data_IF_238282672359
#
_entry.id   IF_238282672359
#
_cell.length_a   1.000
_cell.length_b   1.000
_cell.length_c   1.000
_cell.angle_alpha   90.00
_cell.angle_beta   90.00
_cell.angle_gamma   90.00
#
_symmetry.space_group_name_H-M   'P 1'
#
loop_
_entity.id
_entity.type
_entity.pdbx_description
1 polymer ?
#
# COMPACT_ATOMS: atom_id res chain seq x y z
N UNK A 1 -9.22 2.37 -21.19
CA UNK A 1 -9.83 2.05 -19.27
C UNK A 1 -9.81 3.11 -18.64
N UNK A 2 -10.37 3.71 -18.00
CA UNK A 2 -11.16 5.08 -17.04
C UNK A 2 -8.85 4.93 -15.93
N UNK A 3 -9.18 3.75 -15.32
CA UNK A 3 -7.86 3.32 -14.74
C UNK A 3 -6.54 3.83 -15.26
N UNK A 4 -6.26 4.23 -16.34
CA UNK A 4 -4.97 3.99 -17.63
C UNK A 4 -4.74 6.15 -18.06
N UNK A 5 -6.19 6.53 -18.03
CA UNK A 5 -6.64 7.90 -18.05
C UNK A 5 -6.84 8.95 -17.21
N UNK A 6 -7.41 8.48 -16.19
CA UNK A 6 -7.88 9.63 -15.37
C UNK A 6 -6.24 9.94 -14.56
N UNK A 7 -5.87 11.06 -14.63
CA UNK A 7 -4.65 11.30 -13.56
C UNK A 7 -4.24 10.61 -12.34
N UNK A 8 -5.30 10.81 -11.45
CA UNK A 8 -5.06 9.83 -10.35
C UNK A 8 -4.72 8.48 -10.57
N UNK A 9 -6.07 7.68 -10.99
CA UNK A 9 -5.56 6.47 -10.81
C UNK A 9 -4.98 6.05 -11.59
N UNK A 10 -4.40 6.81 -12.75
CA UNK A 10 -2.92 6.55 -13.03
C UNK A 10 -1.63 6.20 -12.44
N UNK A 11 -1.48 7.11 -11.43
CA UNK A 11 -0.70 7.11 -10.30
C UNK A 11 -0.83 5.68 -10.02
N UNK A 12 -1.71 5.34 -9.29
CA UNK A 12 -2.23 3.73 -8.48
C UNK A 12 -1.89 3.02 -8.90
N UNK A 13 -2.34 3.15 -10.29
CA UNK A 13 -2.25 1.73 -11.37
C UNK A 13 -1.06 1.79 -11.17
N UNK A 14 -0.22 2.41 -12.20
CA UNK A 14 1.72 2.12 -12.03
C UNK A 14 2.01 1.88 -10.82
N UNK A 15 1.80 2.25 -9.58
CA UNK A 15 2.70 1.90 -8.62
C UNK A 15 1.74 0.28 -7.66
N UNK A 16 0.89 0.10 -8.05
CA UNK A 16 0.01 -0.94 -7.30
C UNK A 16 -0.63 -1.71 -7.78
N UNK A 17 -1.11 -1.61 -9.28
CA UNK A 17 -1.83 -2.47 -10.15
C UNK A 17 -0.98 -3.61 -11.07
N UNK A 18 -0.78 -2.64 -12.28
CA UNK A 18 0.38 -2.87 -13.28
C UNK A 18 1.98 -2.84 -13.03
N UNK A 19 2.50 -2.77 -11.98
CA UNK A 19 3.72 -2.99 -11.80
C UNK A 19 4.14 -4.22 -12.36
N UNK A 20 4.98 -4.37 -12.53
CA UNK A 20 6.04 -5.26 -12.99
C UNK A 20 6.82 -5.82 -11.99
N UNK A 21 6.11 -6.87 -11.22
CA UNK A 21 7.00 -7.62 -9.99
C UNK A 21 7.93 -8.90 -10.61
N UNK A 22 8.99 -9.22 -10.31
CA UNK A 22 9.85 -9.98 -10.61
C UNK A 22 8.71 -11.61 -10.02
N UNK A 23 9.25 -12.39 -10.79
CA UNK A 23 8.10 -13.54 -10.90
C UNK A 23 8.72 -14.66 -9.17
N UNK A 24 9.96 -14.38 -9.17
CA UNK A 24 10.62 -15.46 -8.01
C UNK A 24 10.73 -14.28 -6.77
N UNK A 25 9.47 -13.69 -6.33
CA UNK A 25 9.82 -12.89 -4.90
C UNK A 25 9.58 -14.18 -3.68
N UNK A 26 11.01 -13.86 -3.52
CA UNK A 26 10.31 -14.51 -1.84
C UNK A 26 9.76 -14.02 -0.64
N UNK A 27 9.35 -14.90 0.28
CA UNK A 27 8.72 -14.07 1.64
C UNK A 27 9.03 -12.90 2.58
N UNK A 28 10.52 -12.62 2.33
CA UNK A 28 11.02 -11.48 2.55
C UNK A 28 10.50 -10.18 2.17
N UNK A 29 9.78 -9.75 0.48
CA UNK A 29 9.45 -8.72 0.06
C UNK A 29 7.83 -8.68 0.65
N UNK A 30 7.09 -9.29 1.67
CA UNK A 30 5.95 -9.14 2.44
C UNK A 30 6.31 -7.98 3.61
N UNK A 31 7.76 -8.03 3.99
CA UNK A 31 7.40 -7.28 5.28
C UNK A 31 7.50 -5.58 4.74
N UNK A 32 7.70 -5.23 3.63
CA UNK A 32 7.26 -3.81 3.06
C UNK A 32 5.80 -3.46 3.30
N UNK A 33 4.55 -4.62 2.72
CA UNK A 33 3.59 -4.59 2.78
C UNK A 33 2.97 -4.74 4.33
N UNK A 34 3.34 -5.76 5.45
CA UNK A 34 3.04 -5.58 6.31
C UNK A 34 3.77 -4.59 7.27
N UNK A 35 4.53 -3.40 7.32
CA UNK A 35 5.16 -2.22 7.74
C UNK A 35 4.22 -1.18 7.54
N UNK A 36 3.94 -1.43 6.01
CA UNK A 36 2.57 -0.27 5.90
C UNK A 36 1.08 -0.19 6.70
N UNK A 37 0.93 -1.69 6.66
CA UNK A 37 -0.14 -1.74 7.43
C UNK A 37 0.30 -1.82 8.73
N UNK A 38 1.20 -2.26 9.64
CA UNK A 38 1.48 -1.64 11.16
C UNK A 38 1.33 -0.38 11.21
N UNK A 39 1.85 0.32 10.27
CA UNK A 39 1.55 1.91 10.40
C UNK A 39 0.17 2.35 10.25
N UNK A 40 -0.59 1.95 9.25
CA UNK A 40 -1.70 2.38 9.85
C UNK A 40 -2.45 2.19 11.26
N UNK A 41 -2.33 1.09 11.35
CA UNK A 41 -2.54 -0.11 12.77
C UNK A 41 -2.46 1.27 13.83
N UNK A 42 -0.90 1.15 13.80
CA UNK A 42 -0.55 2.11 14.81
C UNK A 42 -1.30 3.86 15.17
N UNK A 43 -1.24 4.42 13.74
CA UNK A 43 -2.06 5.86 13.85
C UNK A 43 -3.49 5.79 14.55
N UNK A 44 -4.26 4.32 13.87
CA UNK A 44 -5.43 4.41 14.02
C UNK A 44 -5.36 4.08 15.27
N UNK A 45 -4.92 2.93 16.35
CA UNK A 45 -5.10 2.46 17.43
C UNK A 45 -4.39 4.62 18.71
N UNK A 46 -3.32 4.67 18.15
CA UNK A 46 -2.89 5.98 18.52
C UNK A 46 -4.05 7.42 19.03
N UNK A 47 -4.85 7.56 17.61
CA UNK A 47 -5.81 8.19 17.63
C UNK A 47 -6.68 7.86 18.54
N UNK A 48 -7.28 6.72 18.96
CA UNK A 48 -7.94 6.21 19.55
C UNK A 48 -7.62 6.61 21.36
N UNK A 49 -6.14 5.81 21.37
CA UNK A 49 -5.40 6.32 22.99
C UNK A 49 -5.05 7.67 23.23
N UNK A 50 -5.61 8.40 22.65
CA UNK A 50 -4.84 10.12 22.64
C UNK A 50 -6.80 10.73 23.15
N UNK A 51 -7.45 10.08 22.62
CA UNK A 51 -8.90 10.82 22.94
C UNK A 51 -9.31 10.20 24.80
N UNK A 52 -9.20 9.29 25.18
CA UNK A 52 -9.04 8.95 26.57
C UNK A 52 -7.65 9.42 27.51
#
# INVERSE_FOLDING_TARGET
NIRKSHPLLKIVNNAFIDLPAPSNISSWWNFGSLLGICLIMQIMTGLFLAMH
#
